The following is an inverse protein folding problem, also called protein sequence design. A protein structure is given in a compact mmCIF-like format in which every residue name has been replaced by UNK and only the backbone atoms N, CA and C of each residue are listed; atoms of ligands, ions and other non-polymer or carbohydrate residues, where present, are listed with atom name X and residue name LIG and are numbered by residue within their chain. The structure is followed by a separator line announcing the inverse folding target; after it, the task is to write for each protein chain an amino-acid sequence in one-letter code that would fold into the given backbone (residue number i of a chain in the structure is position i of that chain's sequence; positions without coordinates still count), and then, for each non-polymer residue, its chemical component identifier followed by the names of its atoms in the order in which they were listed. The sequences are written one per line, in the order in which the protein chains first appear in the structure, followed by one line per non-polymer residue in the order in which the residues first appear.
data_IF_879514882001
#
_entry.id   IF_879514882001
#
_cell.length_a   1.000
_cell.length_b   1.000
_cell.length_c   1.000
_cell.angle_alpha   90.00
_cell.angle_beta   90.00
_cell.angle_gamma   90.00
#
_symmetry.space_group_name_H-M   'P 1'
#
loop_
_entity.id
_entity.type
_entity.pdbx_description
1 polymer ?
#
# COMPACT_ATOMS: atom_id res chain seq x y z
N UNK A 1 10.65 -20.57 -25.93
CA UNK A 1 11.04 -20.48 -24.95
C UNK A 1 11.27 -18.72 -24.17
N UNK A 2 10.30 -18.13 -23.45
CA UNK A 2 10.18 -16.95 -23.42
C UNK A 2 10.40 -16.86 -22.04
N UNK A 3 11.01 -15.19 -21.66
CA UNK A 3 11.36 -14.84 -20.36
C UNK A 3 10.22 -15.49 -19.32
N UNK A 4 8.59 -15.14 -20.04
CA UNK A 4 7.93 -15.49 -19.28
C UNK A 4 7.31 -17.65 -18.94
N UNK A 5 8.12 -18.06 -19.84
CA UNK A 5 8.20 -19.45 -19.06
C UNK A 5 9.32 -20.08 -18.59
N UNK A 6 10.49 -19.03 -18.25
CA UNK A 6 11.56 -19.09 -17.52
C UNK A 6 11.51 -19.10 -16.10
N UNK A 7 10.95 -17.72 -15.92
CA UNK A 7 10.49 -17.19 -14.51
C UNK A 7 9.54 -18.37 -13.39
N UNK A 8 9.82 -18.49 -12.49
CA UNK A 8 9.22 -19.01 -11.57
C UNK A 8 8.38 -17.91 -10.80
N UNK A 9 7.09 -18.19 -10.95
CA UNK A 9 5.61 -17.24 -10.27
C UNK A 9 6.11 -16.77 -9.81
N UNK A 10 7.30 -16.84 -8.02
CA UNK A 10 7.31 -15.90 -7.16
C UNK A 10 8.25 -14.71 -8.00
N UNK A 11 10.03 -14.91 -8.75
CA UNK A 11 10.14 -14.52 -9.40
C UNK A 11 9.75 -13.32 -10.51
N UNK A 12 8.74 -13.92 -11.37
CA UNK A 12 7.85 -13.07 -12.35
C UNK A 12 6.77 -12.04 -11.10
N UNK A 13 6.74 -12.48 -9.92
CA UNK A 13 5.66 -11.52 -9.19
C UNK A 13 6.86 -10.58 -9.24
N UNK A 14 7.69 -10.74 -8.55
CA UNK A 14 8.51 -9.85 -7.86
C UNK A 14 9.04 -8.70 -8.99
N UNK A 15 9.49 -9.35 -10.59
CA UNK A 15 9.87 -8.85 -11.34
C UNK A 15 8.85 -7.31 -11.77
N UNK A 16 7.85 -8.04 -11.61
CA UNK A 16 5.96 -7.20 -12.21
C UNK A 16 5.83 -6.07 -10.47
N UNK A 17 6.35 -6.69 -9.92
CA UNK A 17 5.78 -5.48 -8.61
C UNK A 17 6.92 -4.12 -8.80
N UNK A 18 8.31 -5.01 -8.95
CA UNK A 18 9.13 -3.96 -8.92
C UNK A 18 9.18 -2.89 -9.98
N UNK A 19 9.09 -3.45 -10.94
CA UNK A 19 8.77 -2.37 -11.87
C UNK A 19 7.61 -1.78 -11.98
N UNK A 20 6.36 -1.99 -11.00
CA UNK A 20 5.44 -1.43 -10.95
C UNK A 20 5.74 0.07 -10.10
N UNK A 21 6.08 -0.45 -8.95
CA UNK A 21 6.60 0.46 -7.87
C UNK A 21 7.62 1.29 -8.33
N UNK A 22 8.23 1.11 -9.78
CA UNK A 22 9.69 1.91 -9.94
C UNK A 22 9.32 3.22 -10.84
N UNK A 23 7.55 2.71 -11.73
CA UNK A 23 6.99 3.49 -12.27
C UNK A 23 6.39 4.31 -11.44
N UNK A 24 5.83 4.16 -10.31
CA UNK A 24 5.09 5.16 -9.91
C UNK A 24 5.88 5.94 -8.76
N UNK A 25 6.78 5.55 -8.21
CA UNK A 25 8.36 6.46 -7.91
C UNK A 25 8.80 7.37 -9.21
N UNK A 26 8.79 6.81 -10.16
CA UNK A 26 9.37 7.96 -11.31
C UNK A 26 8.19 8.67 -11.95
N UNK A 27 7.11 8.24 -12.00
CA UNK A 27 6.07 9.54 -11.79
C UNK A 27 5.99 10.26 -10.91
N UNK A 28 5.89 10.16 -9.99
CA UNK A 28 6.09 10.84 -8.71
C UNK A 28 6.86 12.06 -8.98
N UNK A 29 8.39 11.21 -8.72
CA UNK A 29 9.32 12.19 -8.61
C UNK A 29 9.47 12.97 -10.21
N UNK A 30 8.48 13.12 -11.24
CA UNK A 30 8.51 14.12 -12.50
C UNK A 30 7.39 14.73 -12.44
N UNK A 31 6.34 14.52 -11.31
CA UNK A 31 5.38 15.21 -10.88
C UNK A 31 5.70 16.57 -10.14
N UNK A 32 6.72 15.71 -9.05
CA UNK A 32 7.30 16.75 -7.79
C UNK A 32 8.11 17.63 -8.60
N UNK A 33 8.82 17.10 -9.55
CA UNK A 33 9.98 17.78 -10.71
C UNK A 33 9.24 19.23 -11.25
N UNK A 34 8.22 19.11 -12.04
CA UNK A 34 7.51 19.75 -12.84
C UNK A 34 6.82 20.69 -12.26
N UNK A 35 6.00 19.79 -10.93
CA UNK A 35 4.40 20.86 -10.34
C UNK A 35 4.68 21.17 -8.98
N UNK A 36 6.03 20.66 -8.53
CA UNK A 36 5.90 21.15 -6.92
C UNK A 36 5.25 19.56 -5.99
N UNK A 37 5.68 19.70 -5.06
CA UNK A 37 5.81 18.77 -4.22
C UNK A 37 4.53 18.45 -3.19
N UNK A 38 3.45 19.85 -3.20
CA UNK A 38 2.23 19.71 -2.58
C UNK A 38 1.43 19.28 -3.94
N UNK A 39 1.71 19.44 -4.74
CA UNK A 39 0.71 18.97 -6.06
C UNK A 39 1.33 17.51 -6.70
N UNK A 40 2.36 16.99 -6.43
CA UNK A 40 2.37 15.69 -6.14
C UNK A 40 1.90 14.36 -5.21
N UNK A 41 1.96 15.66 -4.15
CA UNK A 41 0.65 14.65 -2.82
C UNK A 41 -0.21 14.44 -3.17
N UNK A 42 -0.84 15.72 -3.71
CA UNK A 42 -2.49 15.48 -3.78
C UNK A 42 -2.74 14.93 -4.85
N UNK A 43 -2.02 14.79 -6.37
CA UNK A 43 -2.18 13.91 -7.43
C UNK A 43 -1.50 12.79 -7.01
N UNK A 44 -0.76 12.66 -6.45
CA UNK A 44 -0.54 10.73 -5.63
C UNK A 44 -2.12 9.64 -4.78
N UNK A 45 -2.35 10.95 -3.69
CA UNK A 45 -3.37 10.14 -2.86
C UNK A 45 -4.74 10.41 -3.81
N UNK A 46 -4.95 11.28 -4.93
CA UNK A 46 -5.82 10.62 -5.76
C UNK A 46 -5.62 9.42 -6.79
N UNK A 47 -4.37 9.63 -7.17
CA UNK A 47 -4.27 8.28 -7.89
C UNK A 47 -4.14 6.97 -6.98
N UNK A 48 -4.12 7.10 -5.87
CA UNK A 48 -3.95 6.00 -4.85
C UNK A 48 -5.60 5.79 -4.54
N UNK A 49 -5.84 6.58 -4.42
CA UNK A 49 -7.70 6.44 -4.06
C UNK A 49 -8.65 5.67 -5.34
N UNK A 50 -8.47 5.93 -6.56
CA UNK A 50 -9.10 5.88 -7.54
C UNK A 50 -8.39 4.53 -8.17
N UNK A 51 -7.00 4.25 -8.08
CA UNK A 51 -6.59 2.73 -7.72
C UNK A 51 -6.97 1.55 -7.22
N UNK A 52 -7.31 2.12 -5.94
CA UNK A 52 -7.39 1.44 -4.67
C UNK A 52 -9.16 0.42 -4.57
N UNK A 53 -9.81 1.31 -5.73
CA UNK A 53 -10.90 0.61 -5.91
C UNK A 53 -10.86 -0.10 -7.10
N UNK A 54 -9.79 0.11 -8.12
CA UNK A 54 -10.17 -0.70 -9.21
C UNK A 54 -8.97 -2.39 -8.74
N UNK A 55 -8.28 -2.18 -7.80
CA UNK A 55 -7.35 -3.05 -7.26
C UNK A 55 -7.84 -4.34 -6.34
N UNK A 56 -8.92 -3.53 -5.63
CA UNK A 56 -9.77 -4.77 -4.72
C UNK A 56 -10.58 -5.16 -5.67
N UNK A 57 -11.43 -4.70 -6.59
CA UNK A 57 -12.26 -5.57 -7.55
C UNK A 57 -11.17 -6.17 -8.31
N UNK A 58 -10.43 -6.05 -9.15
CA UNK A 58 -9.21 -7.21 -9.32
C UNK A 58 -8.99 -8.56 -8.39
N UNK A 59 -8.80 -8.09 -7.57
CA UNK A 59 -8.41 -8.86 -6.38
C UNK A 59 -9.49 -9.94 -6.37
N UNK A 60 -10.57 -8.95 -6.06
CA UNK A 60 -12.17 -9.73 -5.59
C UNK A 60 -12.27 -11.18 -6.67
N UNK A 61 -12.13 -10.40 -7.92
CA UNK A 61 -12.44 -10.92 -9.41
C UNK A 61 -11.48 -12.64 -9.46
N UNK A 62 -10.20 -11.93 -8.93
CA UNK A 62 -8.86 -13.14 -8.86
C UNK A 62 -9.60 -14.17 -7.69
N UNK A 63 -10.12 -13.88 -6.92
CA UNK A 63 -10.41 -14.83 -6.03
C UNK A 63 -11.88 -15.47 -6.03
N UNK A 64 -12.56 -15.37 -7.27
CA UNK A 64 -14.33 -15.75 -7.33
C UNK A 64 -15.34 -15.17 -6.66
N UNK A 65 -14.52 -13.86 -5.64
CA UNK A 65 -15.28 -13.37 -4.69
C UNK A 65 -15.90 -12.03 -4.90
N UNK A 66 -16.43 -11.89 -6.46
CA UNK A 66 -16.64 -10.66 -6.73
C UNK A 66 -17.82 -9.70 -6.03
N UNK A 67 -18.79 -10.81 -5.67
CA UNK A 67 -20.02 -10.14 -5.08
C UNK A 67 -19.83 -10.48 -3.22
N UNK A 68 -18.67 -10.70 -2.67
CA UNK A 68 -18.50 -10.60 -1.04
C UNK A 68 -18.71 -9.46 -0.66
N UNK A 69 -18.92 -9.45 -0.12
CA UNK A 69 -19.09 -8.36 1.51
C UNK A 69 -18.84 -8.89 2.32
N UNK A 70 -17.42 -8.35 2.90
CA UNK A 70 -16.41 -8.54 3.91
C UNK A 70 -17.00 -8.24 5.56
N UNK A 71 -17.91 -8.83 6.58
CA UNK A 71 -19.20 -8.72 7.38
C UNK A 71 -18.22 -9.45 8.54
N UNK A 72 -17.37 -9.72 9.05
CA UNK A 72 -16.06 -10.44 9.89
C UNK A 72 -15.02 -10.08 9.88
N UNK A 73 -13.89 -9.90 11.07
CA UNK A 73 -12.42 -9.47 10.79
C UNK A 73 -11.78 -10.58 10.66
N UNK A 74 -12.13 -12.24 10.56
CA UNK A 74 -11.60 -13.21 9.40
C UNK A 74 -11.78 -12.79 7.81
N UNK A 75 -12.85 -12.72 7.34
CA UNK A 75 -12.89 -12.42 6.13
C UNK A 75 -12.03 -11.41 5.37
N UNK A 76 -11.68 -10.02 6.79
CA UNK A 76 -10.82 -9.12 6.18
C UNK A 76 -9.64 -9.83 6.42
N UNK A 77 -8.95 -10.84 7.33
CA UNK A 77 -7.84 -11.35 6.84
C UNK A 77 -7.35 -11.86 5.90
N UNK A 78 -8.37 -12.96 5.98
CA UNK A 78 -7.98 -14.15 4.41
C UNK A 78 -7.63 -12.96 3.36
N UNK A 79 -8.77 -12.17 3.06
CA UNK A 79 -8.88 -10.96 2.08
C UNK A 79 -7.60 -9.80 1.77
N UNK A 80 -6.64 -9.72 3.24
CA UNK A 80 -5.31 -8.64 3.01
C UNK A 80 -4.65 -9.70 2.94
N UNK A 81 -4.44 -10.92 3.57
CA UNK A 81 -3.37 -11.85 3.35
C UNK A 81 -3.15 -12.26 1.92
N UNK A 82 -4.80 -12.31 1.29
CA UNK A 82 -4.55 -12.79 -0.14
C UNK A 82 -4.42 -11.82 -1.43
N UNK A 83 -4.72 -11.04 -0.74
CA UNK A 83 -4.67 -9.40 -1.84
C UNK A 83 -2.34 -8.94 -1.71
N UNK A 84 -2.16 -9.14 -0.23
CA UNK A 84 -0.93 -8.85 0.21
C UNK A 84 -0.04 -10.08 -0.57
N UNK A 85 -0.63 -11.22 -1.05
CA UNK A 85 0.35 -12.60 -1.15
C UNK A 85 0.53 -12.16 -2.91
N UNK A 86 -0.20 -10.98 -3.54
CA UNK A 86 -0.02 -10.85 -5.01
C UNK A 86 0.65 -9.25 -4.84
N UNK A 87 0.34 -8.17 -3.91
CA UNK A 87 0.61 -7.34 -4.77
C UNK A 87 1.99 -6.65 -3.77
N UNK A 88 2.31 -7.44 -2.52
CA UNK A 88 3.60 -7.27 -1.64
C UNK A 88 4.57 -7.96 -2.57
N UNK A 89 5.69 -7.28 -2.87
CA UNK A 89 7.05 -7.74 -3.08
C UNK A 89 7.80 -7.89 -2.19
N UNK A 90 8.97 -8.98 -2.46
CA UNK A 90 10.00 -9.18 -1.24
C UNK A 90 10.87 -7.63 -0.61
N UNK A 91 11.20 -7.14 -2.00
CA UNK A 91 11.30 -5.64 -1.44
C UNK A 91 10.92 -4.44 -0.68
N UNK A 92 9.74 -5.22 -0.24
CA UNK A 92 8.72 -4.46 -0.06
C UNK A 92 8.75 -4.92 2.38
N UNK A 93 9.60 -4.39 2.52
CA UNK A 93 10.42 -4.44 3.83
C UNK A 93 9.10 -4.15 5.20
N UNK A 94 8.07 -4.56 5.36
CA UNK A 94 6.82 -4.13 6.65
C UNK A 94 6.15 -5.66 6.75
N UNK A 95 6.04 -5.49 8.55
CA UNK A 95 5.21 -6.42 8.76
C UNK A 95 3.69 -6.41 9.03
N UNK A 96 2.87 -7.62 8.93
CA UNK A 96 1.96 -6.97 9.72
C UNK A 96 0.90 -7.70 10.49
N UNK A 97 0.26 -7.90 11.43
CA UNK A 97 -0.46 -8.84 12.20
C UNK A 97 -1.64 -8.42 12.69
N UNK A 98 -2.62 -9.60 13.05
CA UNK A 98 -4.09 -9.25 13.29
C UNK A 98 -3.97 -9.92 14.90
N UNK A 99 -4.16 -8.11 15.55
CA UNK A 99 -4.25 -8.48 16.71
C UNK A 99 -6.00 -8.62 17.31
N UNK A 100 -6.20 -9.19 18.21
CA UNK A 100 -7.61 -8.72 18.88
C UNK A 100 -8.71 -9.36 17.98
N UNK A 101 -10.12 -8.86 17.87
CA UNK A 101 -10.78 -9.01 17.41
C UNK A 101 -10.80 -8.09 16.17
N UNK A 102 -10.54 -7.33 16.21
CA UNK A 102 -10.65 -6.13 15.24
C UNK A 102 -9.13 -4.80 15.02
N UNK A 103 -8.22 -5.55 15.32
CA UNK A 103 -6.86 -4.55 14.96
C UNK A 103 -5.57 -5.26 14.09
N UNK A 104 -5.45 -4.21 13.31
CA UNK A 104 -4.11 -4.76 12.25
C UNK A 104 -3.25 -3.95 12.35
N UNK A 105 -2.16 -4.44 13.01
CA UNK A 105 -0.88 -3.51 13.64
C UNK A 105 0.05 -4.10 12.55
N UNK A 106 0.61 -3.27 12.31
CA UNK A 106 1.98 -2.94 11.15
C UNK A 106 3.20 -2.36 11.77
N UNK A 107 4.22 -2.65 11.29
CA UNK A 107 5.78 -2.54 11.65
C UNK A 107 6.54 -2.28 10.00
N UNK A 108 6.70 -1.03 10.21
CA UNK A 108 8.02 -1.04 9.14
C UNK A 108 9.44 -1.16 9.17
N UNK A 109 10.27 -1.94 8.40
CA UNK A 109 11.37 -2.52 8.71
C UNK A 109 12.40 -1.14 8.24
N UNK A 110 11.76 -1.58 6.90
CA UNK A 110 12.60 -0.52 5.72
C UNK A 110 11.98 -0.34 4.47
N UNK A 111 11.34 1.44 4.70
CA UNK A 111 10.21 1.71 4.17
C UNK A 111 10.76 2.55 2.59
N UNK A 112 10.58 1.31 1.75
CA UNK A 112 11.10 1.93 0.39
C UNK A 112 10.91 3.19 -0.14
N UNK A 113 9.16 3.39 -0.05
CA UNK A 113 8.67 4.82 0.01
C UNK A 113 9.84 6.07 0.35
N UNK A 114 9.78 5.61 2.07
CA UNK A 114 10.76 6.92 2.18
C UNK A 114 12.15 7.36 1.72
N UNK A 115 12.91 5.65 1.74
CA UNK A 115 14.13 5.74 0.67
C UNK A 115 13.81 6.58 -0.16
N UNK A 116 13.31 6.22 -1.55
CA UNK A 116 13.24 6.89 -2.77
C UNK A 116 12.84 8.33 -2.33
N UNK A 117 11.82 8.65 -1.44
CA UNK A 117 11.63 9.86 -0.94
C UNK A 117 13.12 11.18 -0.76
N UNK A 118 13.42 10.39 0.00
CA UNK A 118 15.32 10.44 0.49
C UNK A 118 16.22 11.13 -0.79
N UNK A 119 16.23 10.08 -1.59
CA UNK A 119 16.97 10.50 -2.85
C UNK A 119 17.05 11.49 -3.35
N UNK A 120 15.44 11.74 -3.97
CA UNK A 120 15.02 12.49 -4.75
C UNK A 120 14.79 14.18 -3.87
N UNK A 121 14.98 13.92 -2.66
CA UNK A 121 15.23 15.37 -1.96
C UNK A 121 13.99 15.56 -1.06
N UNK A 122 12.81 15.11 -1.35
CA UNK A 122 11.35 15.44 -1.07
C UNK A 122 10.66 14.67 0.17
N UNK A 123 11.70 14.12 0.90
CA UNK A 123 10.97 13.29 2.13
C UNK A 123 10.68 13.81 3.10
N UNK A 124 11.25 15.51 3.69
CA UNK A 124 10.89 15.73 4.54
C UNK A 124 8.71 16.53 4.19
N UNK A 125 8.54 16.69 3.04
CA UNK A 125 7.32 16.90 2.29
C UNK A 125 6.31 16.12 2.10
N UNK A 126 7.01 14.72 2.02
CA UNK A 126 6.17 13.48 1.51
C UNK A 126 5.37 12.94 2.25
N UNK A 127 3.79 13.49 1.75
CA UNK A 127 3.03 12.97 2.38
C UNK A 127 2.50 11.33 2.24
N UNK A 128 2.66 10.35 3.04
CA UNK A 128 2.44 8.82 3.39
C UNK A 128 1.56 8.26 2.31
N UNK A 129 1.91 7.64 0.79
CA UNK A 129 0.86 7.00 -0.04
C UNK A 129 1.22 5.88 0.72
N UNK A 130 1.77 5.05 1.25
CA UNK A 130 1.48 3.51 1.71
C UNK A 130 0.50 3.27 2.29
N UNK A 131 0.31 3.83 3.52
CA UNK A 131 -0.47 3.93 4.47
C UNK A 131 -1.92 4.54 3.77
N UNK A 132 -1.86 5.47 3.67
CA UNK A 132 -3.06 5.70 2.84
C UNK A 132 -3.95 4.53 2.03
N UNK A 133 -3.10 4.27 1.19
CA UNK A 133 -3.69 3.76 0.05
C UNK A 133 -4.12 2.02 0.82
N UNK A 134 -3.86 1.69 1.97
CA UNK A 134 -4.21 0.71 2.92
C UNK A 134 -5.65 1.31 3.39
N UNK A 135 -6.18 2.48 3.90
CA UNK A 135 -6.84 3.15 4.31
C UNK A 135 -8.29 3.46 2.83
N UNK A 136 -7.92 3.23 2.09
CA UNK A 136 -8.79 3.53 0.23
C UNK A 136 -8.73 2.15 0.11
N UNK A 137 -7.97 1.06 0.62
CA UNK A 137 -8.24 -0.12 0.43
C UNK A 137 -9.76 -0.71 1.05
N UNK A 138 -10.02 -0.11 2.51
CA UNK A 138 -10.96 -0.58 3.54
C UNK A 138 -11.93 0.21 3.07
N UNK A 139 -12.02 1.70 2.45
CA UNK A 139 -12.96 2.19 1.95
C UNK A 139 -13.62 1.70 0.66
N UNK A 140 -12.66 1.27 -0.58
CA UNK A 140 -13.15 0.38 -1.39
C UNK A 140 -13.77 -0.99 -1.32
N UNK A 141 -13.79 -1.46 0.07
CA UNK A 141 -14.23 -2.63 0.53
C UNK A 141 -15.31 -2.31 1.24
N UNK A 142 -15.91 -1.33 1.67
CA UNK A 142 -17.04 -0.02 2.74
C UNK A 142 -16.95 -0.41 3.84
N UNK A 143 -15.82 -0.75 5.01
CA UNK A 143 -14.85 -1.22 6.42
C UNK A 143 -14.97 -0.01 6.38
N UNK A 144 -15.36 0.53 7.99
CA UNK A 144 -15.02 1.62 8.44
C UNK A 144 -14.00 1.34 9.41
N UNK A 145 -12.63 2.34 9.42
CA UNK A 145 -11.52 2.41 10.69
C UNK A 145 -10.91 3.49 10.73
N UNK A 146 -10.26 3.36 11.23
CA UNK A 146 -9.15 4.23 12.28
C UNK A 146 -7.74 4.15 11.93
N UNK A 147 -7.06 5.04 11.87
CA UNK A 147 -5.43 4.94 11.90
C UNK A 147 -5.05 5.54 12.50
N UNK A 148 -4.11 4.34 13.55
CA UNK A 148 -3.46 5.31 14.70
C UNK A 148 -1.66 5.35 14.66
N UNK A 149 -1.06 6.17 14.95
CA UNK A 149 -0.90 7.37 14.62
C UNK A 149 -2.08 7.84 13.47
N UNK A 150 -2.60 9.11 13.48
CA UNK A 150 -2.74 9.94 12.37
C UNK A 150 -1.41 10.20 11.47
N UNK A 151 -1.69 10.07 10.02
CA UNK A 151 -0.16 10.18 9.33
C UNK A 151 -0.51 11.32 8.46
N UNK A 152 -0.11 12.62 8.59
CA UNK A 152 0.29 13.52 7.84
C UNK A 152 1.01 13.76 7.22
N UNK A 153 2.57 13.39 7.91
CA UNK A 153 3.63 13.55 7.49
C UNK A 153 4.10 12.12 7.65
N UNK A 154 5.78 11.60 6.76
CA UNK A 154 5.71 10.72 6.92
C UNK A 154 6.72 10.19 8.38
N UNK A 155 6.22 9.44 8.77
CA UNK A 155 6.42 8.85 10.42
C UNK A 155 7.87 8.85 10.30
N UNK A 156 8.75 8.56 9.49
CA UNK A 156 10.11 8.19 9.76
C UNK A 156 10.69 9.53 9.41
N UNK A 157 9.77 10.74 9.43
CA UNK A 157 10.44 12.48 9.77
C UNK A 157 10.32 12.81 11.29
N UNK A 158 9.46 12.07 11.19
CA UNK A 158 8.72 12.55 12.93
C UNK A 158 9.00 11.37 14.02
N UNK A 159 9.03 10.06 13.85
CA UNK A 159 9.26 9.32 14.72
C UNK A 159 10.52 8.42 14.47
N UNK A 160 10.84 7.63 15.44
CA UNK A 160 12.10 6.71 15.11
C UNK A 160 11.63 5.53 14.79
N UNK A 161 10.52 4.92 14.21
CA UNK A 161 9.70 3.91 13.71
C UNK A 161 8.84 4.57 12.68
N UNK A 162 8.35 3.65 12.03
CA UNK A 162 7.15 4.07 11.30
C UNK A 162 5.96 2.25 11.36
N UNK A 163 5.48 2.78 12.41
CA UNK A 163 4.56 1.33 13.06
C UNK A 163 2.95 2.61 13.50
N UNK A 164 1.69 1.41 13.42
CA UNK A 164 0.60 1.83 13.95
C UNK A 164 -0.07 0.81 14.50
N UNK A 165 -1.48 0.71 14.02
CA UNK A 165 -2.59 0.07 14.05
C UNK A 165 -3.57 0.81 13.39
N UNK A 166 -4.19 -0.28 12.23
CA UNK A 166 -5.48 -0.02 11.86
C UNK A 166 -6.84 -0.99 13.32
N UNK A 167 -7.85 0.21 13.20
CA UNK A 167 -8.92 -0.36 14.15
C UNK A 167 -10.23 -0.33 12.94
N UNK A 168 -10.51 -1.49 13.02
CA UNK A 168 -11.48 -1.48 11.77
C UNK A 168 -12.98 -1.97 12.86
N UNK A 169 -14.07 -1.18 12.35
CA UNK A 169 -14.98 -1.48 12.63
C UNK A 169 -16.02 -2.48 11.90
N UNK A 170 -16.40 -3.56 12.12
CA UNK A 170 -17.02 -4.93 11.76
C UNK A 170 -17.26 -5.83 12.38
#
# INVERSE_FOLDING_TARGET
MTLFDLLEKKDLKELLVKCWMTHDGSWFYNCARELGIDTANKLNKAAIKNLSVIEMQRVKKALGQEKLKIKTFDQLKDFVNSAFSVIKGDFMDFEYTFLDDNRIHWEMNSCFAYNGMKMIGFHKQYECGVIYRIGCWLDALGIEYTILPEIDVCLLNSQEKCTGDIIVNI
#
